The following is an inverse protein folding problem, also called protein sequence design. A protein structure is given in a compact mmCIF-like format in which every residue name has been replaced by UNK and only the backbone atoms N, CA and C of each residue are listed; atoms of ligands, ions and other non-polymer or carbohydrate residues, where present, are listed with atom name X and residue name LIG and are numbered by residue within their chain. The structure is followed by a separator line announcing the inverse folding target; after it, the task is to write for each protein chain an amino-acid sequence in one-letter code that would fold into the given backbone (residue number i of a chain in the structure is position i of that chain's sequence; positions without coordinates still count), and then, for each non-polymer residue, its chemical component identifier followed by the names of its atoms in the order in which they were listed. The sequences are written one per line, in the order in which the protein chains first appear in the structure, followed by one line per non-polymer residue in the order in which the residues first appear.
data_IF_789889932984
#
_entry.id   IF_789889932984
#
_cell.length_a   1.000
_cell.length_b   1.000
_cell.length_c   1.000
_cell.angle_alpha   90.00
_cell.angle_beta   90.00
_cell.angle_gamma   90.00
#
_symmetry.space_group_name_H-M   'P 1'
#
loop_
_entity.id
_entity.type
_entity.pdbx_description
1 polymer ?
#
# COMPACT_ATOMS: atom_id res chain seq x y z
N UNK A 1 -45.89 -10.33 -34.55
CA UNK A 1 -45.89 -9.28 -33.18
C UNK A 1 -45.33 -9.74 -32.38
N UNK A 2 -44.09 -8.95 -31.92
CA UNK A 2 -43.44 -8.70 -30.63
C UNK A 2 -43.01 -10.07 -29.99
N UNK A 3 -41.78 -10.22 -29.92
CA UNK A 3 -40.66 -10.27 -28.86
C UNK A 3 -41.29 -9.77 -27.06
N UNK A 4 -40.93 -10.60 -26.25
CA UNK A 4 -39.66 -9.85 -25.48
C UNK A 4 -39.32 -10.51 -24.64
N UNK A 5 -38.23 -11.19 -24.49
CA UNK A 5 -36.98 -11.99 -23.79
C UNK A 5 -36.88 -11.07 -22.49
N UNK A 6 -37.45 -11.49 -21.25
CA UNK A 6 -36.96 -10.62 -19.52
C UNK A 6 -35.57 -11.63 -19.44
N UNK A 7 -34.52 -10.96 -19.96
CA UNK A 7 -33.39 -10.94 -19.28
C UNK A 7 -33.37 -9.78 -17.76
N UNK A 8 -33.36 -10.78 -16.72
CA UNK A 8 -33.50 -10.42 -15.32
C UNK A 8 -31.79 -10.75 -14.73
N UNK A 9 -31.02 -9.52 -15.54
CA UNK A 9 -30.21 -9.36 -14.75
C UNK A 9 -29.82 -8.60 -13.31
N UNK A 10 -29.89 -9.95 -12.32
CA UNK A 10 -29.32 -9.51 -10.80
C UNK A 10 -27.81 -8.84 -11.01
N UNK A 11 -27.87 -7.45 -11.17
CA UNK A 11 -26.48 -7.16 -10.29
C UNK A 11 -26.86 -6.96 -8.90
N UNK A 12 -26.23 -8.02 -8.43
CA UNK A 12 -26.05 -7.43 -7.34
C UNK A 12 -24.46 -7.65 -6.99
N UNK A 13 -24.46 -5.89 -6.70
CA UNK A 13 -23.25 -4.93 -6.41
C UNK A 13 -22.76 -6.04 -5.64
N UNK A 14 -21.39 -6.21 -5.98
CA UNK A 14 -20.16 -6.65 -4.94
C UNK A 14 -19.99 -5.19 -4.44
N UNK A 15 -20.53 -4.94 -3.00
CA UNK A 15 -20.00 -4.40 -2.36
C UNK A 15 -18.42 -4.91 -1.72
N UNK A 16 -17.30 -4.42 -2.49
CA UNK A 16 -16.11 -3.95 -1.83
C UNK A 16 -16.32 -3.96 -0.42
N UNK A 17 -16.46 -4.66 0.19
CA UNK A 17 -15.77 -4.17 1.80
C UNK A 17 -14.82 -4.10 1.60
N UNK A 18 -14.42 -3.19 1.73
CA UNK A 18 -12.82 -2.16 1.87
C UNK A 18 -12.67 -2.51 3.19
N UNK A 19 -11.88 -3.48 3.24
CA UNK A 19 -11.50 -3.22 4.35
C UNK A 19 -10.32 -2.10 4.55
N UNK A 20 -10.82 -1.22 5.58
CA UNK A 20 -10.05 -0.11 5.41
C UNK A 20 -9.05 -0.22 6.21
N UNK A 21 -7.69 -0.23 5.52
CA UNK A 21 -6.49 -0.33 5.49
C UNK A 21 -5.87 0.84 6.29
N UNK A 22 -4.55 -0.04 6.90
CA UNK A 22 -3.68 1.38 7.27
C UNK A 22 -3.28 1.95 6.15
N UNK A 23 -3.22 2.89 6.12
CA UNK A 23 -2.56 4.19 4.68
C UNK A 23 -2.04 5.32 5.00
N UNK A 24 -0.48 5.01 4.67
CA UNK A 24 0.60 6.32 4.75
C UNK A 24 0.48 6.52 3.21
N UNK A 25 0.80 8.23 3.40
CA UNK A 25 0.92 9.20 2.25
C UNK A 25 2.34 9.56 2.59
N UNK A 26 3.23 10.10 1.77
CA UNK A 26 4.12 10.86 1.81
C UNK A 26 4.08 11.66 0.49
N UNK A 27 4.03 13.37 0.97
CA UNK A 27 3.44 13.82 0.07
C UNK A 27 4.65 14.89 -0.36
N UNK A 28 5.49 15.25 -1.54
CA UNK A 28 6.53 15.75 -1.95
C UNK A 28 5.90 17.20 -2.36
N UNK A 29 6.34 18.60 -1.47
CA UNK A 29 5.76 20.25 -2.01
C UNK A 29 6.54 20.16 -3.24
N UNK A 30 5.67 21.28 -3.90
CA UNK A 30 6.21 22.13 -5.47
C UNK A 30 7.53 22.35 -5.17
N UNK A 31 7.72 22.84 -3.85
CA UNK A 31 8.82 23.47 -3.69
C UNK A 31 10.30 22.19 -3.77
N UNK A 32 9.97 20.79 -3.67
CA UNK A 32 10.63 19.57 -3.28
C UNK A 32 12.00 19.94 -2.75
N UNK A 33 11.50 20.32 -1.44
CA UNK A 33 12.32 20.55 0.15
C UNK A 33 10.79 19.91 0.87
N UNK A 34 9.88 20.34 0.98
CA UNK A 34 8.49 20.15 1.95
C UNK A 34 7.85 18.88 1.40
N UNK A 35 8.23 18.27 2.68
CA UNK A 35 7.44 16.34 2.51
C UNK A 35 6.44 16.46 3.59
N UNK A 36 5.06 16.17 3.58
CA UNK A 36 4.43 16.16 4.35
C UNK A 36 4.00 15.07 4.59
N UNK A 37 3.58 14.12 5.80
CA UNK A 37 3.25 12.75 6.11
C UNK A 37 2.09 12.58 6.22
N UNK A 38 1.03 12.05 5.90
CA UNK A 38 -0.52 12.05 6.13
C UNK A 38 -0.56 10.03 6.47
N UNK A 39 -1.68 9.88 7.07
CA UNK A 39 -1.80 9.01 7.55
C UNK A 39 -3.40 8.56 7.94
N UNK A 40 -3.77 7.22 7.30
CA UNK A 40 -5.27 7.05 7.63
C UNK A 40 -5.25 5.85 8.78
N UNK A 41 -6.15 5.96 9.84
CA UNK A 41 -6.46 5.13 11.09
C UNK A 41 -8.19 4.60 10.50
N UNK A 42 -8.22 3.53 10.27
CA UNK A 42 -9.60 2.56 9.81
C UNK A 42 -9.87 2.55 11.26
N UNK A 43 -9.09 2.01 12.62
CA UNK A 43 -9.72 1.45 13.76
C UNK A 43 -10.16 2.54 13.94
N UNK A 44 -10.79 2.03 14.85
CA UNK A 44 -11.67 2.64 15.90
C UNK A 44 -10.68 2.91 16.93
N UNK A 45 -10.24 2.69 17.39
CA UNK A 45 -8.36 2.95 18.52
C UNK A 45 -7.72 4.48 17.81
N UNK A 46 -6.73 4.33 18.92
CA UNK A 46 -5.62 5.47 18.58
C UNK A 46 -4.71 4.42 18.48
N UNK A 47 -3.67 4.30 17.37
CA UNK A 47 -2.70 3.75 17.49
C UNK A 47 -0.97 4.98 17.67
N UNK A 48 -0.44 4.33 17.57
CA UNK A 48 1.20 4.67 18.01
C UNK A 48 1.66 4.00 16.44
N UNK A 49 1.76 5.17 15.55
CA UNK A 49 2.59 4.81 14.19
C UNK A 49 4.13 5.73 14.14
N UNK A 50 5.05 5.04 13.21
CA UNK A 50 6.19 5.37 12.70
C UNK A 50 5.87 5.11 10.99
N UNK A 51 5.90 6.47 10.49
CA UNK A 51 6.15 6.27 8.92
C UNK A 51 7.14 7.12 8.59
N UNK A 52 8.03 5.98 7.24
CA UNK A 52 9.54 6.50 7.22
C UNK A 52 9.24 6.27 5.74
N UNK A 53 9.18 7.78 5.17
CA UNK A 53 9.29 7.89 3.87
C UNK A 53 10.83 7.95 3.37
N UNK A 54 10.94 7.61 2.35
CA UNK A 54 12.23 7.53 1.53
C UNK A 54 12.38 8.39 0.43
N UNK A 55 13.13 9.06 0.26
CA UNK A 55 13.14 10.16 -0.64
C UNK A 55 14.17 10.59 -1.10
N UNK A 56 14.20 10.52 -2.89
CA UNK A 56 15.61 10.23 -3.59
C UNK A 56 15.86 11.81 -3.74
N UNK A 57 17.13 11.73 -3.92
CA UNK A 57 18.20 12.94 -3.88
C UNK A 57 19.31 12.77 -5.21
N UNK A 58 19.41 13.73 -5.27
CA UNK A 58 20.99 13.58 -6.33
C UNK A 58 21.66 12.68 -5.94
N UNK A 59 22.10 11.83 -6.22
CA UNK A 59 23.25 10.94 -5.79
C UNK A 59 22.98 10.15 -4.82
N UNK A 60 21.81 9.69 -4.77
CA UNK A 60 20.94 8.85 -3.26
C UNK A 60 19.86 9.04 -2.54
N UNK A 61 19.74 9.09 -1.49
CA UNK A 61 18.40 8.95 -0.85
C UNK A 61 18.59 9.64 0.74
N UNK A 62 17.47 9.87 0.98
CA UNK A 62 17.58 10.06 2.51
C UNK A 62 16.18 9.70 2.96
N UNK A 63 16.03 9.86 4.26
CA UNK A 63 14.31 9.29 5.04
C UNK A 63 13.65 10.20 5.86
N UNK A 64 12.94 10.84 5.78
CA UNK A 64 11.70 11.37 6.68
C UNK A 64 11.01 10.78 7.57
N UNK A 65 11.48 10.30 8.87
CA UNK A 65 10.33 9.96 9.56
C UNK A 65 9.68 10.34 10.67
N UNK A 66 8.90 9.85 10.68
CA UNK A 66 7.45 10.38 11.45
C UNK A 66 6.81 9.23 12.34
N UNK A 67 6.72 9.87 13.91
CA UNK A 67 6.69 9.07 14.49
C UNK A 67 5.28 10.15 15.64
N UNK A 68 3.79 9.51 15.40
CA UNK A 68 2.91 10.07 16.69
C UNK A 68 1.75 8.94 16.40
N UNK A 69 1.22 9.00 17.42
CA UNK A 69 0.16 8.90 17.93
C UNK A 69 -1.39 9.03 17.05
N UNK A 70 -1.94 8.59 15.66
CA UNK A 70 -3.16 8.82 15.44
C UNK A 70 -4.50 8.15 15.72
N UNK A 71 -5.31 9.26 16.07
CA UNK A 71 -6.74 9.07 16.59
C UNK A 71 -7.48 7.94 16.05
N UNK A 72 -8.45 7.47 16.27
CA UNK A 72 -8.69 6.13 15.56
C UNK A 72 -9.98 6.91 15.08
N UNK A 73 -10.25 6.03 13.48
CA UNK A 73 -10.90 6.68 12.47
C UNK A 73 -10.37 7.80 11.64
N UNK A 74 -9.03 8.24 11.98
CA UNK A 74 -8.43 9.37 11.31
C UNK A 74 -8.57 9.44 9.59
N UNK A 75 -8.72 10.23 8.97
CA UNK A 75 -8.60 10.19 7.38
C UNK A 75 -7.69 11.17 7.13
N UNK A 76 -6.27 10.98 6.35
CA UNK A 76 -5.19 11.57 5.92
C UNK A 76 -5.02 12.83 7.00
N UNK A 77 -4.98 12.19 7.90
CA UNK A 77 -3.90 13.25 9.09
C UNK A 77 -2.62 13.64 8.83
N UNK A 78 -2.38 14.47 9.00
CA UNK A 78 -1.16 14.88 9.01
C UNK A 78 -0.38 14.43 9.83
N UNK A 79 0.50 13.79 9.79
CA UNK A 79 1.21 13.48 10.94
C UNK A 79 2.74 14.22 11.38
N UNK A 80 3.37 15.08 10.78
CA UNK A 80 4.08 15.64 10.31
C UNK A 80 4.74 16.44 9.19
N UNK A 81 5.23 17.62 8.94
CA UNK A 81 5.81 18.02 8.06
C UNK A 81 7.29 18.49 7.80
N UNK A 82 8.26 17.79 7.23
CA UNK A 82 9.89 18.06 6.93
C UNK A 82 10.44 18.99 5.97
N UNK A 83 11.10 20.13 6.10
CA UNK A 83 11.84 20.60 5.33
C UNK A 83 12.94 20.31 5.12
N UNK A 84 13.22 19.66 4.02
CA UNK A 84 14.95 19.48 3.97
C UNK A 84 15.70 20.63 4.09
N UNK A 85 16.50 20.60 5.15
CA UNK A 85 17.43 21.56 5.92
C UNK A 85 18.71 21.50 4.78
N UNK A 86 18.96 20.71 3.61
CA UNK A 86 20.14 20.73 3.09
C UNK A 86 20.34 21.32 1.69
N UNK A 87 21.24 21.54 1.18
CA UNK A 87 21.00 22.34 -0.16
C UNK A 87 20.66 21.71 -1.55
N UNK A 88 20.86 20.07 -1.65
CA UNK A 88 19.84 19.30 -2.27
C UNK A 88 18.36 19.27 -2.63
N UNK A 89 17.91 19.47 -2.97
CA UNK A 89 16.28 19.22 -3.37
C UNK A 89 15.97 17.75 -3.10
N UNK A 90 14.45 17.55 -2.65
CA UNK A 90 14.30 15.89 -3.39
C UNK A 90 13.93 16.09 -4.90
N UNK A 91 13.73 14.78 -5.32
CA UNK A 91 13.25 14.29 -6.86
C UNK A 91 12.15 13.48 -6.73
N UNK A 92 12.02 13.01 -6.10
CA UNK A 92 10.61 11.93 -5.97
C UNK A 92 10.79 10.97 -4.27
N UNK A 93 9.20 10.88 -4.13
CA UNK A 93 9.34 9.56 -3.53
C UNK A 93 10.19 8.04 -3.90
N UNK A 94 10.63 7.58 -3.10
CA UNK A 94 11.06 6.65 -3.67
C UNK A 94 10.19 5.18 -2.60
N UNK A 95 9.72 5.14 -1.62
CA UNK A 95 9.13 4.23 -0.69
C UNK A 95 8.56 5.02 0.56
N UNK A 96 7.37 3.77 0.81
CA UNK A 96 6.68 4.31 2.33
C UNK A 96 7.30 2.99 2.85
N UNK A 97 7.31 3.09 4.74
CA UNK A 97 7.58 1.93 5.32
C UNK A 97 6.53 2.64 6.04
N UNK A 98 5.27 1.59 6.76
CA UNK A 98 4.77 2.04 8.06
C UNK A 98 4.75 1.06 9.07
N UNK A 99 5.62 0.93 10.21
CA UNK A 99 5.14 0.57 11.68
C UNK A 99 3.93 0.97 12.29
N UNK A 100 2.70 0.52 12.30
CA UNK A 100 2.13 0.95 13.65
C UNK A 100 1.90 -0.32 14.62
N UNK A 101 1.65 0.39 15.78
CA UNK A 101 1.19 -0.65 16.99
C UNK A 101 0.10 -0.25 17.43
N UNK A 102 -0.58 -1.36 17.92
CA UNK A 102 -2.41 -0.78 18.86
C UNK A 102 -1.92 -0.20 20.08
N UNK A 103 -3.04 0.21 21.03
CA UNK A 103 -3.01 0.36 22.50
C UNK A 103 -2.30 -0.59 23.31
N UNK A 104 -1.98 -1.87 22.85
CA UNK A 104 -1.63 -2.99 23.61
C UNK A 104 0.08 -3.30 23.32
N UNK A 105 -0.05 -2.35 21.77
CA UNK A 105 1.79 -2.98 21.49
C UNK A 105 1.90 -3.80 20.42
N UNK A 106 0.51 -4.20 20.10
CA UNK A 106 0.93 -5.42 19.17
C UNK A 106 0.88 -4.85 17.43
N UNK A 107 1.90 -4.93 16.80
CA UNK A 107 2.56 -4.76 15.40
C UNK A 107 0.38 -4.92 14.55
N UNK A 108 0.14 -3.72 14.04
CA UNK A 108 -0.60 -3.77 12.60
C UNK A 108 -0.16 -3.46 11.86
N UNK A 109 -0.39 -4.81 10.46
CA UNK A 109 0.33 -4.66 9.60
C UNK A 109 -0.33 -3.67 8.83
N UNK A 110 0.04 -3.08 7.83
CA UNK A 110 -0.69 -1.97 6.69
C UNK A 110 -1.01 -3.00 5.59
N UNK A 111 -2.32 -2.75 4.66
CA UNK A 111 -2.45 -4.10 4.22
C UNK A 111 -1.54 -3.37 2.74
N UNK A 112 -0.78 -4.46 2.74
CA UNK A 112 0.13 -5.17 1.56
C UNK A 112 -0.67 -4.22 0.20
N UNK A 113 -0.29 -3.70 -0.87
CA UNK A 113 -1.02 -3.54 -2.03
C UNK A 113 -0.66 -4.73 -2.94
N UNK A 114 -1.78 -5.00 -2.30
CA UNK A 114 -2.22 -6.64 -3.25
C UNK A 114 -2.59 -6.58 -4.50
N UNK A 115 -2.00 -5.72 -5.37
CA UNK A 115 -1.71 -6.18 -6.60
C UNK A 115 -0.91 -7.01 -7.07
N UNK A 116 -0.87 -8.30 -6.87
CA UNK A 116 -0.59 -9.60 -7.83
C UNK A 116 -0.87 -10.94 -7.17
N UNK A 117 -2.06 -11.22 -6.60
CA UNK A 117 -2.27 -12.55 -6.20
C UNK A 117 -2.72 -13.60 -7.13
N UNK A 118 -3.57 -12.52 -8.15
CA UNK A 118 -3.68 -13.43 -9.52
C UNK A 118 -2.85 -14.17 -10.84
N UNK A 119 -1.62 -13.68 -10.36
CA UNK A 119 -0.53 -14.32 -11.47
C UNK A 119 0.42 -14.84 -10.92
N UNK A 120 0.43 -15.48 -9.22
CA UNK A 120 1.28 -16.20 -8.51
C UNK A 120 0.60 -17.70 -8.56
N UNK A 121 -0.49 -17.27 -8.72
CA UNK A 121 -1.30 -18.78 -8.98
C UNK A 121 -1.24 -19.57 -10.32
N UNK A 122 -1.07 -18.52 -11.51
CA UNK A 122 -0.86 -18.90 -13.11
C UNK A 122 0.73 -18.97 -13.30
N UNK A 123 1.53 -18.81 -12.11
CA UNK A 123 3.01 -18.85 -12.97
C UNK A 123 3.43 -20.23 -12.11
N UNK A 124 3.04 -20.14 -10.96
CA UNK A 124 3.18 -21.36 -9.93
C UNK A 124 2.36 -22.89 -10.90
N UNK A 125 1.53 -22.78 -11.91
CA UNK A 125 0.74 -23.82 -12.29
C UNK A 125 1.65 -24.09 -13.50
N UNK A 126 1.97 -22.85 -14.21
CA UNK A 126 2.86 -23.05 -15.75
C UNK A 126 4.51 -24.01 -15.22
N UNK A 127 5.07 -23.63 -13.86
CA UNK A 127 6.36 -23.86 -13.51
C UNK A 127 6.15 -25.52 -13.19
N UNK A 128 5.39 -25.44 -12.44
CA UNK A 128 4.62 -27.59 -12.43
C UNK A 128 4.69 -28.10 -13.43
N UNK A 129 3.87 -27.59 -14.52
CA UNK A 129 3.94 -28.28 -15.76
C UNK A 129 4.94 -28.34 -16.94
N UNK A 130 5.83 -27.45 -16.69
CA UNK A 130 7.26 -27.29 -17.03
C UNK A 130 7.83 -28.58 -16.52
N UNK A 131 7.72 -28.33 -15.47
CA UNK A 131 8.47 -30.18 -14.72
C UNK A 131 8.43 -31.00 -14.85
N UNK A 132 6.65 -31.01 -14.88
CA UNK A 132 6.82 -32.32 -15.12
C UNK A 132 6.37 -33.11 -16.51
N UNK A 133 6.46 -32.30 -17.69
CA UNK A 133 7.12 -31.93 -18.74
C UNK A 133 8.42 -33.12 -19.33
N UNK A 134 9.52 -31.84 -18.33
CA UNK A 134 10.82 -32.68 -17.91
C UNK A 134 11.21 -33.45 -18.44
N UNK A 135 10.07 -34.00 -16.90
CA UNK A 135 10.77 -35.33 -15.89
C UNK A 135 10.23 -36.62 -17.39
N UNK A 136 8.83 -36.24 -18.11
CA UNK A 136 8.25 -37.49 -18.48
C UNK A 136 9.47 -37.65 -20.42
N UNK A 137 9.98 -36.57 -20.75
CA UNK A 137 10.50 -36.64 -21.61
C UNK A 137 12.38 -37.17 -21.20
N UNK A 138 12.28 -37.53 -19.92
CA UNK A 138 14.29 -38.39 -19.33
C UNK A 138 13.72 -39.35 -19.42
N UNK A 139 12.03 -39.97 -19.01
CA UNK A 139 11.66 -41.13 -19.05
C UNK A 139 11.32 -41.98 -20.37
N UNK A 140 11.87 -41.19 -21.37
CA UNK A 140 11.54 -41.71 -22.54
C UNK A 140 12.89 -42.17 -23.46
#
# INVERSE_FOLDING_TARGET
MKTFILSGLLMCAAGVAMAADVTAICKLGDDKRTVTVAFTNPESKKMQCEVNCDMALPGGFGTVVCVKPVPGGAKDQVMCTDVSKGSAAWVRVKGTEVNCRDPNGTPVTPADDKSEEEESDALIKKLQKQGQDFIDRQKK
#
